data_IF_580843928158
#
_entry.id   IF_580843928158
#
_cell.length_a   1.000
_cell.length_b   1.000
_cell.length_c   1.000
_cell.angle_alpha   90.00
_cell.angle_beta   90.00
_cell.angle_gamma   90.00
#
_symmetry.space_group_name_H-M   'P 1'
#
loop_
_entity.id
_entity.type
_entity.pdbx_description
1 polymer ?
#
# COMPACT_ATOMS: atom_id res chain seq x y z
N UNK A 1 -19.55 -10.24 15.24
CA UNK A 1 -19.32 -9.06 15.44
C UNK A 1 -18.03 -10.20 16.02
N UNK A 2 -16.86 -9.61 15.65
CA UNK A 2 -15.12 -10.45 16.09
C UNK A 2 -15.23 -9.44 17.65
N UNK A 3 -14.92 -10.04 18.67
CA UNK A 3 -15.01 -9.20 20.34
C UNK A 3 -13.45 -9.33 20.67
N UNK A 4 -12.64 -9.72 19.77
CA UNK A 4 -11.21 -9.64 20.10
C UNK A 4 -10.41 -8.53 19.69
N UNK A 5 -9.30 -7.70 20.27
CA UNK A 5 -8.30 -6.84 19.81
C UNK A 5 -7.84 -7.51 18.57
N UNK A 6 -8.29 -7.01 17.25
CA UNK A 6 -7.78 -7.67 16.30
C UNK A 6 -5.64 -7.14 16.35
N UNK A 7 -4.94 -8.02 16.79
CA UNK A 7 -3.60 -7.57 16.51
C UNK A 7 -2.58 -7.46 14.87
N UNK A 8 -2.13 -6.83 14.97
CA UNK A 8 -1.31 -7.15 13.81
C UNK A 8 -0.80 -7.99 13.09
N UNK A 9 -0.69 -8.78 13.82
CA UNK A 9 -1.00 -10.66 13.67
C UNK A 9 -1.29 -10.99 12.86
N UNK A 10 -2.99 -10.50 13.06
CA UNK A 10 -4.19 -10.90 12.27
C UNK A 10 -4.07 -10.32 10.65
N UNK A 11 -3.28 -9.22 10.55
CA UNK A 11 -3.05 -8.89 9.49
C UNK A 11 -1.63 -9.18 8.30
N UNK A 12 -0.59 -9.74 9.40
CA UNK A 12 0.34 -10.26 8.66
C UNK A 12 0.03 -11.31 7.24
N UNK A 13 -1.17 -11.92 7.27
CA UNK A 13 -1.42 -12.94 5.76
C UNK A 13 -1.38 -12.04 4.38
N UNK A 14 -2.28 -10.63 4.89
CA UNK A 14 -2.41 -9.84 4.08
C UNK A 14 -1.22 -9.03 3.67
N UNK A 15 -0.81 -8.47 4.60
CA UNK A 15 0.83 -7.82 4.41
C UNK A 15 2.07 -8.91 3.07
N UNK A 16 1.70 -10.08 3.81
CA UNK A 16 2.34 -11.27 2.77
C UNK A 16 2.21 -10.94 1.59
N UNK A 17 0.76 -11.01 1.13
CA UNK A 17 0.00 -11.46 0.09
C UNK A 17 0.18 -10.13 -0.85
N UNK A 18 0.33 -8.96 -0.21
CA UNK A 18 0.68 -7.21 -0.79
C UNK A 18 2.50 -7.52 -1.54
N UNK A 19 2.99 -8.31 -0.81
CA UNK A 19 4.40 -8.46 -0.82
C UNK A 19 4.80 -9.36 -2.01
N UNK A 20 4.35 -10.36 -1.92
CA UNK A 20 4.24 -11.93 -2.51
C UNK A 20 3.88 -11.30 -4.64
N UNK A 21 2.67 -10.69 -4.46
CA UNK A 21 2.42 -9.94 -5.12
C UNK A 21 3.29 -9.34 -6.17
N UNK A 22 3.63 -7.88 -5.33
CA UNK A 22 4.72 -6.90 -5.82
C UNK A 22 6.17 -7.64 -6.14
N UNK A 23 6.68 -8.79 -5.63
CA UNK A 23 7.53 -9.85 -5.68
C UNK A 23 7.73 -10.11 -6.70
N UNK A 24 6.29 -10.84 -7.19
CA UNK A 24 6.26 -11.68 -8.74
C UNK A 24 6.31 -10.71 -9.74
N UNK A 25 6.27 -9.63 -9.29
CA UNK A 25 6.27 -8.55 -10.90
C UNK A 25 7.51 -8.53 -10.95
N UNK A 26 7.98 -8.77 -12.56
CA UNK A 26 9.64 -8.37 -12.84
C UNK A 26 9.75 -6.76 -12.42
N UNK A 27 9.74 -5.91 -11.24
CA UNK A 27 9.68 -4.65 -11.62
C UNK A 27 10.97 -3.69 -12.23
N UNK A 28 12.36 -4.76 -12.39
CA UNK A 28 12.99 -4.14 -13.06
C UNK A 28 12.78 -3.40 -14.47
N UNK A 29 12.04 -4.85 -15.02
CA UNK A 29 11.07 -4.34 -16.93
C UNK A 29 10.40 -3.64 -16.71
N UNK A 30 10.01 -2.86 -15.16
CA UNK A 30 8.88 -1.78 -15.10
C UNK A 30 9.43 -0.23 -15.35
N UNK A 31 9.11 0.79 -15.83
CA UNK A 31 9.53 2.09 -15.43
C UNK A 31 8.86 2.84 -14.09
N UNK A 32 9.33 3.64 -13.76
CA UNK A 32 9.00 4.03 -12.40
C UNK A 32 7.06 4.22 -12.46
N UNK A 33 6.78 5.12 -13.52
CA UNK A 33 5.54 5.09 -13.99
C UNK A 33 4.36 3.63 -14.02
N UNK A 34 5.20 2.85 -14.49
CA UNK A 34 4.27 1.30 -14.62
C UNK A 34 4.60 1.18 -13.17
N UNK A 35 5.82 1.28 -12.37
CA UNK A 35 5.76 0.50 -10.78
C UNK A 35 4.70 1.21 -10.14
N UNK A 36 4.85 2.84 -10.02
CA UNK A 36 3.82 3.36 -9.17
C UNK A 36 1.95 2.91 -9.57
N UNK A 37 1.22 2.82 -11.18
CA UNK A 37 0.50 2.16 -11.30
C UNK A 37 0.24 0.72 -10.69
N UNK A 38 1.24 0.06 -11.01
CA UNK A 38 1.09 -1.16 -10.16
C UNK A 38 1.07 -1.14 -8.40
N UNK A 39 1.85 -1.05 -7.77
CA UNK A 39 1.90 -0.58 -6.15
C UNK A 39 0.23 -0.18 -6.29
N UNK A 40 -0.31 0.97 -6.84
CA UNK A 40 -1.48 1.45 -6.60
C UNK A 40 -2.62 0.34 -6.82
N UNK A 41 -2.93 -0.46 -7.62
CA UNK A 41 -3.31 -1.41 -8.23
C UNK A 41 -3.59 -2.44 -7.31
N UNK A 42 -2.50 -3.10 -6.53
CA UNK A 42 -2.31 -4.05 -5.85
C UNK A 42 -2.48 -3.86 -4.33
N UNK A 43 -1.62 -2.44 -3.90
CA UNK A 43 -2.21 -2.10 -2.41
C UNK A 43 -3.69 -1.52 -2.52
N UNK A 44 -4.11 -0.96 -3.83
CA UNK A 44 -5.76 -0.97 -3.58
C UNK A 44 -6.59 -2.58 -3.83
N UNK A 45 -6.69 -3.11 -4.79
CA UNK A 45 -7.23 -4.54 -5.14
C UNK A 45 -7.45 -5.18 -3.78
N UNK A 46 -6.25 -5.83 -3.39
CA UNK A 46 -5.81 -7.05 -2.31
C UNK A 46 -6.78 -6.69 -1.18
N UNK A 47 -6.16 -5.72 -0.41
CA UNK A 47 -6.93 -5.24 0.71
C UNK A 47 -8.50 -4.16 0.93
N UNK A 48 -8.78 -3.96 0.02
CA UNK A 48 -9.74 -3.71 0.02
C UNK A 48 -11.33 -4.46 0.09
N UNK A 49 -11.31 -5.85 0.07
CA UNK A 49 -12.59 -6.76 1.39
C UNK A 49 -12.43 -6.71 2.95
N UNK A 50 -11.08 -6.85 3.59
CA UNK A 50 -10.44 -6.38 4.56
C UNK A 50 -10.86 -5.15 5.03
N UNK A 51 -10.31 -4.34 4.10
CA UNK A 51 -10.70 -2.88 4.47
C UNK A 51 -12.12 -1.99 4.57
N UNK A 52 -13.01 -2.85 4.24
CA UNK A 52 -14.06 -2.83 3.98
C UNK A 52 -14.93 -3.09 4.94
N UNK A 53 -14.18 -4.50 5.45
CA UNK A 53 -15.01 -4.99 7.08
C UNK A 53 -14.32 -4.50 7.84
N UNK A 54 -13.22 -4.16 8.27
CA UNK A 54 -13.00 -3.87 9.70
C UNK A 54 -11.46 -3.24 9.97
N UNK A 55 -11.45 -2.30 10.87
CA UNK A 55 -10.67 -1.20 10.95
C UNK A 55 -9.03 -1.50 11.16
N UNK A 56 -8.54 -1.71 10.28
CA UNK A 56 -6.94 -1.85 10.05
C UNK A 56 -5.93 -0.90 10.90
N UNK A 57 -5.40 -1.50 11.48
CA UNK A 57 -4.15 -0.44 12.69
C UNK A 57 -3.84 0.04 11.52
N UNK A 58 -2.65 1.30 12.49
CA UNK A 58 -2.02 2.00 11.59
C UNK A 58 -0.43 1.27 11.03
N UNK A 59 0.41 0.91 12.28
CA UNK A 59 1.24 -0.23 11.71
C UNK A 59 1.27 -1.18 10.78
N UNK A 60 -0.05 -1.29 10.52
CA UNK A 60 -0.34 -2.18 9.41
C UNK A 60 -0.32 -1.58 8.12
N UNK A 61 -1.05 -0.03 7.67
CA UNK A 61 -0.93 0.57 7.06
C UNK A 61 0.29 0.81 6.28
N UNK A 62 0.86 1.63 7.65
CA UNK A 62 2.35 1.70 6.94
C UNK A 62 3.55 0.71 6.60
N UNK A 63 3.36 -0.50 7.04
CA UNK A 63 3.93 -1.33 6.44
C UNK A 63 3.72 -1.70 5.02
N UNK A 64 2.43 -1.62 4.39
CA UNK A 64 1.72 -1.70 3.00
C UNK A 64 2.39 -0.56 2.22
N UNK A 65 2.53 0.92 3.09
CA UNK A 65 3.26 1.48 2.46
C UNK A 65 4.65 1.66 2.15
N UNK A 66 5.23 1.14 3.13
CA UNK A 66 6.54 0.76 2.84
C UNK A 66 6.64 -0.18 1.99
N UNK A 67 6.13 -1.02 1.44
CA UNK A 67 5.99 -1.89 0.58
C UNK A 67 5.92 -1.57 -0.86
N UNK A 68 4.81 -0.67 -0.86
CA UNK A 68 4.50 0.22 -2.28
C UNK A 68 6.63 1.06 -2.30
N UNK A 69 6.92 2.05 -1.28
CA UNK A 69 7.83 2.79 -1.33
C UNK A 69 9.08 2.10 -2.09
N UNK A 70 9.07 0.90 -1.20
CA UNK A 70 10.37 -0.06 -1.79
C UNK A 70 10.28 -0.70 -3.23
N UNK A 71 8.94 -0.63 -3.59
CA UNK A 71 8.67 -1.39 -5.09
C UNK A 71 9.06 -0.39 -6.26
N UNK A 72 8.77 1.02 -5.93
CA UNK A 72 8.69 1.90 -6.80
C UNK A 72 9.99 2.58 -6.85
N UNK A 73 11.21 2.61 -5.78
CA UNK A 73 12.20 3.21 -6.02
C UNK A 73 13.23 2.25 -6.51
N UNK A 74 13.18 0.64 -6.09
CA UNK A 74 14.30 -0.33 -6.34
C UNK A 74 13.50 -1.09 -7.35
N UNK A 75 12.31 -1.76 -7.60
CA UNK A 75 11.72 -2.45 -8.53
C UNK A 75 11.70 -3.89 -8.34
N UNK A 76 12.02 -3.99 -7.40
CA UNK A 76 12.48 -5.24 -6.54
C UNK A 76 11.90 -4.94 -5.03
N UNK A 77 12.11 -5.85 -3.97
CA UNK A 77 11.51 -5.58 -2.46
C UNK A 77 13.15 -5.37 -1.13
N UNK A 78 14.03 -4.83 -2.68
CA UNK A 78 15.31 -4.12 -1.93
C UNK A 78 15.31 -2.90 -1.26
N UNK A 79 16.14 -2.41 -0.32
CA UNK A 79 15.76 -1.27 0.14
C UNK A 79 17.43 -0.52 -0.66
N UNK A 80 16.28 0.56 -1.28
CA UNK A 80 16.90 1.76 -1.76
C UNK A 80 16.83 2.86 -1.54
N UNK A 81 17.57 3.91 -1.76
CA UNK A 81 17.94 5.31 -1.12
C UNK A 81 16.54 6.21 -1.96
N UNK A 82 15.29 6.51 -0.79
CA UNK A 82 13.97 7.05 -1.72
C UNK A 82 14.52 8.87 -1.85
N UNK A 83 14.62 9.17 -3.19
CA UNK A 83 14.99 10.49 -3.65
C UNK A 83 13.78 11.64 -3.29
N UNK A 84 12.84 11.20 -3.03
CA UNK A 84 11.73 12.25 -2.39
C UNK A 84 11.14 11.90 -1.82
N UNK A 85 10.61 12.87 -0.91
CA UNK A 85 9.95 12.75 0.38
C UNK A 85 8.19 12.01 -0.11
N UNK A 86 8.07 11.29 1.15
CA UNK A 86 6.86 10.51 0.77
C UNK A 86 6.10 11.38 0.61
N UNK A 87 5.75 12.53 1.17
CA UNK A 87 4.51 13.52 1.36
C UNK A 87 4.12 14.34 -0.19
N UNK A 88 5.63 13.99 -0.70
CA UNK A 88 5.68 14.51 -2.26
C UNK A 88 4.71 13.25 -2.96
N UNK A 89 5.29 12.35 -3.00
CA UNK A 89 5.04 11.07 -3.66
C UNK A 89 3.33 10.85 -3.98
N UNK A 90 2.58 11.28 -2.72
CA UNK A 90 1.31 10.56 -2.44
C UNK A 90 0.19 11.73 -3.33
N UNK A 91 0.78 12.97 -3.38
CA UNK A 91 0.00 14.05 -3.61
C UNK A 91 -0.35 13.72 -5.18
N UNK A 92 -1.73 14.09 -5.48
CA UNK A 92 -2.42 14.08 -6.62
C UNK A 92 -0.84 14.78 -7.82
N UNK A 93 -1.21 14.06 -9.08
CA UNK A 93 -0.71 14.53 -10.50
C UNK A 93 -0.49 15.64 -10.84
N UNK A 94 -2.20 16.42 -9.90
CA UNK A 94 -2.11 18.27 -10.08
C UNK A 94 -1.52 18.94 -9.43
N UNK A 95 -0.89 18.36 -8.82
CA UNK A 95 -0.29 19.10 -7.70
C UNK A 95 1.18 18.95 -7.72
N UNK A 96 1.68 17.91 -8.60
CA UNK A 96 3.38 17.32 -9.06
C UNK A 96 3.89 16.20 -8.13
N UNK A 97 2.98 16.07 -7.25
CA UNK A 97 2.43 14.57 -7.03
C UNK A 97 2.90 13.41 -7.86
N UNK A 98 2.79 11.86 -7.63
CA UNK A 98 2.71 10.67 -8.21
C UNK A 98 1.38 10.01 -8.30
N UNK A 99 0.59 10.63 -7.50
CA UNK A 99 -0.59 9.84 -6.99
C UNK A 99 -0.98 8.52 -6.46
N UNK A 100 0.40 8.27 -5.56
CA UNK A 100 0.16 6.62 -4.37
C UNK A 100 -0.90 7.12 -3.64
N UNK A 101 -1.73 5.90 -3.50
CA UNK A 101 -2.78 5.97 -2.71
C UNK A 101 -2.15 4.88 -1.14
N UNK A 102 -2.72 5.99 0.29
CA UNK A 102 -2.34 5.79 0.97
C UNK A 102 -3.02 4.92 1.82
N UNK A 103 -2.85 3.79 2.63
CA UNK A 103 -3.28 2.76 3.25
C UNK A 103 -4.32 2.97 3.87
N UNK A 104 -3.72 3.68 4.87
CA UNK A 104 -4.56 4.52 6.14
C UNK A 104 -5.85 5.14 5.67
N UNK A 105 -5.86 6.15 4.34
CA UNK A 105 -6.96 6.94 4.13
C UNK A 105 -7.74 6.12 3.19
N UNK A 106 -7.51 5.14 2.23
CA UNK A 106 -8.28 3.91 1.85
C UNK A 106 -9.23 2.97 2.61
N UNK A 107 -8.69 3.11 3.35
CA UNK A 107 -9.40 2.20 4.84
C UNK A 107 -10.55 3.08 5.67
N UNK A 108 -10.03 4.18 5.84
CA UNK A 108 -10.93 5.46 6.49
C UNK A 108 -11.69 5.23 5.58
N UNK A 109 -11.81 5.67 4.30
CA UNK A 109 -12.55 5.86 3.12
C UNK A 109 -13.79 4.48 2.93
N UNK A 110 -13.27 3.57 3.10
CA UNK A 110 -13.86 2.02 3.05
C UNK A 110 -14.83 2.00 4.24
N UNK A 111 -14.49 2.06 5.48
CA UNK A 111 -15.24 1.85 6.61
C UNK A 111 -15.88 3.10 6.72
N UNK A 112 -15.68 4.04 6.41
CA UNK A 112 -17.02 5.40 6.68
C UNK A 112 -18.11 5.03 5.53
N UNK A 113 -17.90 4.13 4.69
CA UNK A 113 -19.15 3.83 3.93
C UNK A 113 -20.23 3.04 4.79
N UNK A 114 -19.90 3.03 6.05
CA UNK A 114 -20.88 1.87 7.24
C UNK A 114 -21.45 2.61 8.19
N UNK A 115 -20.97 4.16 8.61
CA UNK A 115 -21.45 4.88 9.00
C UNK A 115 -22.27 6.30 8.22
#
# INVERSE_FOLDING_TARGET
MVHHRVSSEFFRPLVEKVQRRLAAWKGKLLNRVGRVILVNYVVTSIPTYTMQMQWIPQQVCDKLDLLGRQFIWSGNMDRKINLVKWDMVIKKRKDGGLGVHVSRWQNIALLGKLI
#
